data_IF_894441380707
#
_entry.id   IF_894441380707
#
_cell.length_a   1.000
_cell.length_b   1.000
_cell.length_c   1.000
_cell.angle_alpha   90.00
_cell.angle_beta   90.00
_cell.angle_gamma   90.00
#
_symmetry.space_group_name_H-M   'P 1'
#
loop_
_entity.id
_entity.type
_entity.pdbx_description
1 polymer ?
#
# COMPACT_ATOMS: atom_id res chain seq x y z
N UNK A 1 -0.88 -9.83 -13.99
CA UNK A 1 -2.18 -8.70 -13.36
C UNK A 1 -3.51 -9.73 -14.17
N UNK A 2 -3.71 -9.24 -15.35
CA UNK A 2 -4.44 -9.86 -15.86
C UNK A 2 -5.55 -10.94 -15.62
N UNK A 3 -4.57 -12.32 -15.43
CA UNK A 3 -5.21 -13.40 -14.97
C UNK A 3 -5.35 -13.60 -13.53
N UNK A 4 -4.97 -12.69 -12.13
CA UNK A 4 -5.29 -12.55 -10.81
C UNK A 4 -6.46 -11.11 -10.94
N UNK A 5 -7.14 -10.75 -12.11
CA UNK A 5 -8.15 -10.22 -12.08
C UNK A 5 -9.23 -11.49 -12.17
N UNK A 6 -9.00 -12.56 -12.85
CA UNK A 6 -10.42 -13.73 -13.09
C UNK A 6 -9.98 -14.43 -12.19
N UNK A 7 -9.34 -14.80 -10.98
CA UNK A 7 -9.05 -15.72 -10.27
C UNK A 7 -7.67 -15.79 -9.59
N UNK A 8 -7.70 -16.90 -8.26
CA UNK A 8 -6.67 -16.75 -7.53
C UNK A 8 -5.43 -17.17 -7.69
N UNK A 9 -4.18 -16.48 -7.19
CA UNK A 9 -2.92 -17.01 -7.52
C UNK A 9 -2.53 -18.33 -7.63
N UNK A 10 -2.94 -19.36 -6.60
CA UNK A 10 -3.30 -20.49 -6.54
C UNK A 10 -3.93 -21.45 -7.63
N UNK A 11 -4.60 -20.70 -8.74
CA UNK A 11 -4.99 -21.05 -9.23
C UNK A 11 -4.20 -21.23 -10.85
N UNK A 12 -3.46 -19.68 -11.03
CA UNK A 12 -2.62 -19.38 -12.36
C UNK A 12 -1.46 -20.70 -12.62
N UNK A 13 -1.35 -20.58 -13.88
CA UNK A 13 -0.47 -21.59 -14.18
C UNK A 13 0.81 -21.30 -14.75
N UNK A 14 1.98 -21.41 -14.89
CA UNK A 14 3.31 -21.20 -15.57
C UNK A 14 3.21 -21.26 -17.34
N UNK A 15 1.90 -22.17 -17.51
CA UNK A 15 1.70 -22.34 -18.96
C UNK A 15 0.34 -20.98 -19.67
N UNK A 16 -0.14 -20.54 -18.67
CA UNK A 16 -1.07 -19.69 -18.97
C UNK A 16 -0.39 -18.19 -19.13
N UNK A 17 0.56 -18.29 -17.82
CA UNK A 17 1.78 -16.75 -17.87
C UNK A 17 2.62 -16.69 -19.02
N UNK A 18 2.96 -17.78 -19.51
CA UNK A 18 4.14 -17.86 -20.88
C UNK A 18 3.01 -17.73 -21.99
N UNK A 19 2.15 -18.25 -22.33
CA UNK A 19 0.53 -18.02 -23.54
C UNK A 19 0.45 -16.56 -23.30
N UNK A 20 -0.24 -15.93 -22.25
CA UNK A 20 -0.38 -14.42 -22.55
C UNK A 20 0.91 -13.92 -22.86
N UNK A 21 1.88 -13.81 -21.94
CA UNK A 21 3.42 -12.83 -22.21
C UNK A 21 4.21 -12.96 -23.87
N UNK A 22 3.47 -14.17 -24.19
CA UNK A 22 4.57 -15.05 -25.35
C UNK A 22 5.77 -15.38 -25.26
N UNK A 23 5.91 -16.32 -24.42
CA UNK A 23 7.28 -16.09 -24.10
C UNK A 23 7.13 -17.65 -23.66
N UNK A 24 8.62 -18.15 -23.90
CA UNK A 24 8.75 -19.73 -23.28
C UNK A 24 9.02 -19.83 -22.10
N UNK A 25 8.87 -21.13 -21.79
CA UNK A 25 8.41 -22.19 -20.01
C UNK A 25 10.20 -21.50 -20.06
N UNK A 26 11.14 -21.69 -20.77
CA UNK A 26 12.57 -21.80 -20.26
C UNK A 26 12.68 -20.34 -20.24
N UNK A 27 12.43 -19.22 -20.45
CA UNK A 27 12.28 -17.85 -20.14
C UNK A 27 12.10 -17.43 -19.01
N UNK A 28 10.35 -18.26 -18.29
CA UNK A 28 9.98 -17.63 -17.58
C UNK A 28 10.69 -18.17 -16.32
N UNK A 29 11.47 -19.58 -16.51
CA UNK A 29 12.36 -19.93 -15.31
C UNK A 29 13.64 -19.97 -15.36
N UNK A 30 13.98 -19.13 -16.11
CA UNK A 30 15.49 -17.96 -16.35
C UNK A 30 14.96 -16.83 -15.26
N UNK A 31 13.95 -16.68 -15.12
CA UNK A 31 13.47 -15.36 -14.08
C UNK A 31 12.46 -15.79 -12.95
N UNK A 32 11.88 -16.95 -12.69
CA UNK A 32 10.98 -16.90 -11.33
C UNK A 32 10.75 -18.71 -11.58
N UNK A 33 11.25 -18.80 -10.46
CA UNK A 33 10.57 -20.43 -10.16
C UNK A 33 9.02 -21.00 -10.22
N UNK A 34 7.94 -19.85 -9.82
CA UNK A 34 6.63 -20.26 -10.19
C UNK A 34 6.34 -19.12 -10.28
N UNK A 35 4.67 -19.17 -10.09
CA UNK A 35 3.51 -17.51 -10.21
C UNK A 35 3.96 -16.90 -9.09
N UNK A 36 4.00 -17.45 -8.09
CA UNK A 36 4.29 -17.16 -6.84
C UNK A 36 5.41 -16.02 -6.51
N UNK A 37 6.58 -16.65 -7.00
CA UNK A 37 7.90 -15.59 -6.74
C UNK A 37 7.87 -14.40 -8.11
N UNK A 38 6.90 -14.91 -9.30
CA UNK A 38 6.85 -13.86 -10.02
C UNK A 38 5.90 -12.34 -8.96
N UNK A 39 4.69 -13.02 -8.39
CA UNK A 39 3.70 -12.05 -7.78
C UNK A 39 4.41 -11.43 -6.88
N UNK A 40 5.78 -12.32 -6.07
CA UNK A 40 6.59 -11.62 -4.67
C UNK A 40 7.34 -10.59 -5.24
N UNK A 41 8.03 -10.94 -6.68
CA UNK A 41 8.85 -9.71 -7.12
C UNK A 41 8.30 -8.43 -7.23
N UNK A 42 6.82 -8.66 -7.80
CA UNK A 42 5.95 -7.32 -8.35
C UNK A 42 5.90 -6.38 -7.02
N UNK A 43 5.54 -7.51 -5.75
CA UNK A 43 5.10 -7.00 -4.80
C UNK A 43 5.84 -6.27 -4.08
N UNK A 44 7.20 -6.89 -4.41
CA UNK A 44 8.52 -6.24 -3.81
C UNK A 44 8.88 -4.81 -4.32
N UNK A 45 8.80 -4.75 -5.42
CA UNK A 45 8.56 -3.64 -6.53
C UNK A 45 7.99 -1.97 -5.60
N UNK A 46 6.34 -2.16 -5.87
CA UNK A 46 6.08 -1.91 -5.38
C UNK A 46 6.19 -1.31 -3.63
N UNK A 47 6.35 -1.81 -2.72
CA UNK A 47 6.49 -2.31 -1.58
C UNK A 47 7.88 -1.26 -1.52
N UNK A 48 8.74 -1.56 -2.13
CA UNK A 48 10.07 -0.94 -2.28
C UNK A 48 9.44 0.72 -2.52
N UNK A 49 9.26 0.78 -3.83
CA UNK A 49 8.59 2.43 -3.78
C UNK A 49 7.65 3.08 -3.28
N UNK A 50 6.64 2.85 -2.46
CA UNK A 50 5.65 3.09 -1.33
C UNK A 50 7.39 3.30 -0.06
N UNK A 51 8.36 2.61 0.44
CA UNK A 51 9.15 3.00 1.52
C UNK A 51 9.83 4.20 1.23
N UNK A 52 10.25 4.19 -0.22
CA UNK A 52 11.35 4.90 -0.58
C UNK A 52 10.57 6.58 -0.42
N UNK A 53 9.59 6.14 -0.92
CA UNK A 53 8.28 7.57 -0.49
C UNK A 53 8.53 8.04 0.61
N UNK A 54 8.24 6.88 1.32
CA UNK A 54 7.92 7.33 2.99
C UNK A 54 9.25 8.02 3.95
N UNK A 55 10.23 7.06 3.15
CA UNK A 55 11.51 7.71 3.86
C UNK A 55 12.10 8.59 3.33
N UNK A 56 11.14 9.74 2.52
CA UNK A 56 12.09 10.87 1.67
C UNK A 56 10.87 12.41 2.12
N UNK A 57 10.22 12.19 2.93
CA UNK A 57 9.52 12.74 3.84
C UNK A 57 9.47 12.96 5.51
N UNK A 58 9.55 13.91 6.04
CA UNK A 58 9.44 14.19 7.25
C UNK A 58 8.15 14.59 7.63
N UNK A 59 7.42 13.16 8.59
CA UNK A 59 6.43 13.62 9.36
C UNK A 59 5.94 14.73 10.10
N UNK A 60 7.93 14.76 11.34
CA UNK A 60 7.18 15.80 12.22
C UNK A 60 6.98 17.68 11.31
N UNK A 61 6.12 17.75 10.11
CA UNK A 61 6.29 18.63 9.62
C UNK A 61 4.68 18.60 8.63
N UNK A 62 4.26 19.06 9.42
CA UNK A 62 2.08 18.74 8.98
C UNK A 62 2.45 19.28 7.18
N UNK A 63 3.22 20.06 6.67
CA UNK A 63 2.94 20.16 5.19
C UNK A 63 3.80 19.23 4.57
N UNK A 64 5.00 18.50 5.16
CA UNK A 64 5.56 17.53 4.29
C UNK A 64 4.83 16.36 4.55
N UNK A 65 4.22 16.14 6.08
CA UNK A 65 3.10 15.00 6.01
C UNK A 65 1.88 14.24 4.88
N UNK A 66 1.62 16.08 4.79
CA UNK A 66 0.32 15.42 3.80
C UNK A 66 0.59 15.62 2.36
N UNK A 67 2.32 16.26 2.28
CA UNK A 67 3.00 16.02 0.43
C UNK A 67 3.42 14.57 0.72
N UNK A 68 3.79 14.17 1.32
CA UNK A 68 4.03 13.16 1.53
C UNK A 68 2.84 11.54 1.20
N UNK A 69 2.00 11.82 1.71
CA UNK A 69 0.40 11.18 1.45
C UNK A 69 0.21 11.22 0.22
N UNK A 70 0.04 12.57 -0.36
CA UNK A 70 -0.26 13.51 -1.74
C UNK A 70 0.62 12.26 -2.25
N UNK A 71 1.69 11.99 -1.99
CA UNK A 71 2.48 10.93 -3.31
C UNK A 71 2.66 9.92 -3.18
N UNK A 72 2.13 9.29 -2.07
CA UNK A 72 1.65 8.08 -2.63
C UNK A 72 0.17 7.88 -2.83
N UNK A 73 -0.52 8.22 -2.81
CA UNK A 73 -1.92 8.88 -2.90
C UNK A 73 -1.48 8.58 -4.88
N UNK A 74 -0.79 9.35 -5.20
CA UNK A 74 -0.57 9.60 -6.82
C UNK A 74 0.42 8.41 -7.35
N UNK A 75 1.50 7.63 -6.50
CA UNK A 75 1.93 6.45 -7.19
C UNK A 75 0.73 5.76 -6.90
N UNK A 76 -0.27 5.52 -6.20
CA UNK A 76 -1.33 4.31 -6.20
C UNK A 76 -1.88 4.43 -7.43
N UNK A 77 -2.39 5.80 -7.93
CA UNK A 77 -2.86 6.14 -9.23
C UNK A 77 -2.54 5.87 -10.05
N UNK A 78 -1.04 5.97 -10.56
CA UNK A 78 -0.37 5.56 -11.37
C UNK A 78 -0.89 4.33 -11.27
N UNK A 79 -0.11 3.36 -10.47
CA UNK A 79 -0.16 1.95 -10.62
C UNK A 79 -1.94 1.62 -10.12
N UNK A 80 -2.86 2.14 -10.50
CA UNK A 80 -4.11 1.81 -10.18
C UNK A 80 -4.24 0.48 -10.65
N UNK A 81 -4.21 -0.05 -11.66
CA UNK A 81 -4.61 -1.59 -12.27
C UNK A 81 -3.71 -2.48 -11.60
N UNK A 82 -2.44 -2.15 -11.11
CA UNK A 82 -1.78 -3.20 -10.15
C UNK A 82 -1.95 -3.38 -8.45
N UNK A 83 -2.10 -2.42 -8.13
CA UNK A 83 -2.48 -2.27 -6.84
C UNK A 83 -4.06 -2.32 -6.88
N UNK A 84 -5.23 -2.07 -7.66
CA UNK A 84 -6.71 -2.86 -7.21
C UNK A 84 -6.38 -4.42 -7.62
N UNK A 85 -5.88 -4.90 -8.41
CA UNK A 85 -5.49 -6.20 -8.83
C UNK A 85 -4.65 -7.26 -7.33
N UNK A 86 -3.76 -6.52 -6.35
CA UNK A 86 -2.86 -6.92 -5.30
C UNK A 86 -3.79 -6.85 -4.02
N UNK A 87 -4.69 -5.69 -4.32
CA UNK A 87 -6.01 -5.72 -3.17
C UNK A 87 -7.04 -6.36 -3.27
N UNK A 88 -7.27 -7.04 -3.93
CA UNK A 88 -8.09 -7.66 -4.52
C UNK A 88 -8.34 -8.90 -3.55
N UNK A 89 -9.35 -9.77 -3.66
CA UNK A 89 -9.83 -10.97 -2.81
C UNK A 89 -8.76 -12.41 -3.75
N UNK A 90 -8.34 -11.53 -5.28
CA UNK A 90 -7.39 -13.25 -5.90
C UNK A 90 -5.97 -12.26 -5.45
N UNK A 91 -5.61 -11.72 -5.25
CA UNK A 91 -4.48 -11.33 -4.54
C UNK A 91 -4.13 -12.18 -3.63
N UNK A 92 -2.61 -12.23 -2.72
CA UNK A 92 -2.25 -13.10 -2.16
C UNK A 92 -2.36 -12.08 -0.62
N UNK A 93 -3.44 -12.72 0.15
CA UNK A 93 -3.17 -12.03 1.49
C UNK A 93 -2.29 -11.21 2.67
N UNK A 94 -0.96 -11.99 2.17
CA UNK A 94 0.17 -11.45 2.61
C UNK A 94 0.39 -10.07 2.03
N UNK A 95 0.26 -9.81 1.13
CA UNK A 95 0.94 -8.76 0.42
C UNK A 95 -0.37 -7.27 1.48
N UNK A 96 -1.34 -7.47 1.36
CA UNK A 96 -1.75 -6.47 2.40
C UNK A 96 -1.22 -5.87 4.03
N UNK A 97 -0.73 -7.02 4.20
CA UNK A 97 -0.12 -7.33 5.46
C UNK A 97 0.91 -6.62 5.58
N UNK A 98 1.67 -6.87 4.86
CA UNK A 98 3.60 -5.98 4.23
C UNK A 98 3.55 -4.38 4.30
N UNK A 99 1.94 -4.50 3.15
CA UNK A 99 1.93 -2.87 3.03
C UNK A 99 1.82 -1.87 4.59
N UNK A 100 0.68 -2.54 4.85
CA UNK A 100 0.71 -2.19 6.72
C UNK A 100 1.70 -2.29 7.74
N UNK A 101 2.49 -3.25 7.75
CA UNK A 101 3.62 -3.09 8.16
C UNK A 101 4.74 -1.96 7.92
N UNK A 102 4.96 -1.78 6.98
CA UNK A 102 5.74 -0.51 5.88
C UNK A 102 5.30 0.51 6.83
N UNK A 103 3.78 0.64 6.20
CA UNK A 103 2.98 1.89 6.55
C UNK A 103 3.15 2.24 8.78
N UNK A 104 3.49 1.09 9.12
CA UNK A 104 3.67 1.35 10.75
C UNK A 104 4.61 1.45 11.07
N UNK A 105 5.89 0.85 9.94
CA UNK A 105 7.12 0.96 11.30
C UNK A 105 7.66 2.52 10.78
N UNK A 106 7.61 3.34 9.60
CA UNK A 106 7.59 4.26 9.33
C UNK A 106 6.60 5.68 10.63
N UNK A 107 5.69 5.03 10.20
CA UNK A 107 4.14 5.84 11.13
C UNK A 107 5.21 6.07 12.54
N UNK A 108 5.15 4.71 13.19
CA UNK A 108 5.32 5.26 14.84
C UNK A 108 6.58 5.37 15.23
N UNK A 109 7.91 5.53 14.01
CA UNK A 109 8.54 6.26 14.29
C UNK A 109 8.56 7.88 14.84
N UNK A 110 8.06 8.26 13.68
CA UNK A 110 7.61 9.51 13.72
C UNK A 110 6.91 9.76 14.38
N UNK A 111 5.72 9.45 15.14
CA UNK A 111 4.63 9.75 16.30
C UNK A 111 5.26 9.73 17.42
N UNK A 112 5.78 8.58 17.54
CA UNK A 112 6.40 8.63 19.41
C UNK A 112 7.49 9.88 19.25
N UNK A 113 7.74 10.20 18.70
CA UNK A 113 8.81 11.69 18.39
C UNK A 113 7.95 12.87 18.42
N UNK A 114 6.81 13.01 17.58
CA UNK A 114 5.67 14.23 17.71
C UNK A 114 4.56 14.26 18.53
N UNK A 115 3.89 13.25 18.85
CA UNK A 115 2.44 13.18 19.61
C UNK A 115 3.02 12.77 20.87
N UNK A 116 2.86 13.33 21.87
CA UNK A 116 2.83 12.69 23.44
C UNK A 116 2.03 12.01 23.45
N UNK A 117 1.74 10.62 23.02
CA UNK A 117 0.97 9.90 23.57
C UNK A 117 1.53 9.10 24.84
N UNK A 118 1.86 9.13 25.46
CA UNK A 118 2.57 9.27 26.99
C UNK A 118 2.23 7.59 27.17
N UNK A 119 1.04 6.88 26.73
CA UNK A 119 0.99 4.97 26.63
C UNK A 119 1.26 4.69 25.24
N UNK A 120 2.41 4.02 25.36
CA UNK A 120 2.72 3.13 23.90
C UNK A 120 1.77 2.39 23.11
N UNK A 121 0.88 1.80 24.35
CA UNK A 121 -0.60 0.76 23.86
C UNK A 121 -1.41 1.37 22.96
N UNK A 122 -1.75 2.45 23.85
CA UNK A 122 -2.31 3.55 23.18
C UNK A 122 -2.12 4.41 21.88
N UNK A 123 -0.98 4.48 21.79
CA UNK A 123 0.04 5.03 20.72
C UNK A 123 0.13 4.16 19.15
N UNK A 124 0.18 2.31 20.06
CA UNK A 124 0.09 1.62 18.37
C UNK A 124 -1.45 1.00 18.36
N UNK A 125 -2.66 1.55 18.97
CA UNK A 125 -4.02 1.03 19.05
C UNK A 125 -4.22 2.43 17.90
N UNK A 126 -4.25 3.42 18.00
CA UNK A 126 -4.33 4.18 17.10
C UNK A 126 -3.46 4.66 15.62
N UNK A 127 -2.26 4.60 15.90
CA UNK A 127 -1.66 3.89 14.36
C UNK A 127 -2.04 3.02 13.81
N UNK A 128 -2.36 1.79 14.36
CA UNK A 128 -2.82 0.35 13.51
C UNK A 128 -4.48 1.07 13.08
N UNK A 129 -5.28 1.74 13.57
CA UNK A 129 -6.36 2.26 13.06
C UNK A 129 -5.91 3.30 12.13
N UNK A 130 -5.25 4.23 12.12
CA UNK A 130 -4.99 5.19 11.16
C UNK A 130 -4.88 4.57 9.85
N UNK A 131 -3.83 3.84 9.80
CA UNK A 131 -3.29 3.39 9.08
C UNK A 131 -4.03 1.92 7.93
N UNK A 132 -4.85 1.36 8.96
CA UNK A 132 -5.81 0.58 8.75
C UNK A 132 -6.78 1.02 8.01
N UNK A 133 -7.38 2.49 8.22
CA UNK A 133 -8.06 3.25 8.25
C UNK A 133 -7.94 3.94 6.64
N UNK A 134 -6.66 3.78 6.64
CA UNK A 134 -6.13 4.92 5.23
C UNK A 134 -6.13 3.77 4.37
N UNK A 135 -5.73 2.61 4.51
CA UNK A 135 -5.81 1.87 3.06
C UNK A 135 -6.90 1.22 2.79
N UNK A 136 -7.96 1.16 3.44
CA UNK A 136 -9.15 0.36 3.26
C UNK A 136 -10.03 1.73 2.45
N UNK A 137 -9.66 2.92 2.97
CA UNK A 137 -9.99 4.30 2.25
C UNK A 137 -9.35 4.18 1.04
N UNK A 138 -8.18 4.05 0.70
CA UNK A 138 -7.35 3.63 -0.84
C UNK A 138 -7.92 2.63 -2.02
N UNK A 139 -8.41 1.64 -1.08
CA UNK A 139 -8.73 0.63 -1.30
C UNK A 139 -10.41 0.87 -2.02
N UNK A 140 -11.13 1.62 -1.21
CA UNK A 140 -12.55 1.66 -1.82
C UNK A 140 -12.46 2.93 -2.87
N UNK A 141 -11.10 3.58 -2.69
CA UNK A 141 -11.41 4.97 -3.56
C UNK A 141 -10.88 4.24 -5.34
N UNK A 142 -9.93 3.12 -4.91
CA UNK A 142 -9.84 2.72 -6.46
C UNK A 142 -11.06 1.79 -6.95
N UNK A 143 -11.35 1.07 -6.34
CA UNK A 143 -12.81 0.35 -6.80
C UNK A 143 -14.42 1.68 -7.19
N UNK A 144 -14.17 2.59 -6.78
CA UNK A 144 -14.87 3.77 -7.08
C UNK A 144 -14.49 4.44 -8.66
N UNK A 145 -13.65 3.73 -9.56
CA UNK A 145 -13.05 4.72 -9.99
C UNK A 145 -12.04 5.51 -10.00
N UNK A 146 -11.21 5.91 -8.68
CA UNK A 146 -10.76 7.36 -8.19
C UNK A 146 -11.54 8.27 -8.62
N UNK A 147 -12.86 8.28 -8.57
CA UNK A 147 -13.78 9.49 -8.31
C UNK A 147 -13.25 11.01 -7.61
N UNK A 148 -11.84 11.00 -7.07
CA UNK A 148 -11.62 12.02 -6.38
C UNK A 148 -9.92 12.26 -6.85
N UNK A 149 -9.12 13.31 -6.82
CA UNK A 149 -7.86 13.35 -7.56
C UNK A 149 -7.20 13.04 -6.12
N UNK A 150 -6.14 12.76 -6.33
CA UNK A 150 -5.20 12.18 -5.34
C UNK A 150 -5.03 13.24 -4.58
N UNK A 151 -4.89 14.39 -4.61
CA UNK A 151 -4.58 15.12 -3.96
C UNK A 151 -5.77 15.44 -2.68
N UNK A 152 -6.98 15.50 -3.14
CA UNK A 152 -8.44 15.77 -2.71
C UNK A 152 -8.24 14.43 -1.58
N UNK A 153 -7.98 12.79 -2.01
CA UNK A 153 -7.80 11.48 -1.44
C UNK A 153 -7.31 11.93 -0.04
N UNK A 154 -6.02 12.54 -0.56
CA UNK A 154 -4.56 12.90 0.36
C UNK A 154 -4.72 13.86 1.46
N UNK A 155 -5.82 14.59 0.97
CA UNK A 155 -6.72 15.87 2.18
C UNK A 155 -7.47 15.03 3.37
N UNK A 156 -8.44 14.48 2.70
CA UNK A 156 -8.75 13.31 3.54
C UNK A 156 -8.42 12.74 4.29
N UNK A 157 -7.39 11.44 3.60
CA UNK A 157 -6.69 10.65 4.79
C UNK A 157 -5.90 11.48 5.49
N UNK A 158 -4.99 12.39 5.40
CA UNK A 158 -4.54 13.36 6.38
C UNK A 158 -5.24 13.86 7.57
N UNK A 159 -6.72 14.40 6.83
CA UNK A 159 -7.55 15.51 8.04
C UNK A 159 -7.77 13.95 8.93
N UNK A 160 -8.65 12.87 8.34
CA UNK A 160 -9.04 11.97 9.51
C UNK A 160 -7.58 11.03 10.30
N UNK A 161 -6.77 11.50 9.87
CA UNK A 161 -5.46 10.69 10.75
C UNK A 161 -5.36 12.22 11.67
N UNK A 162 -4.84 13.43 11.23
CA UNK A 162 -3.99 14.09 12.58
C UNK A 162 -5.73 14.87 13.17
N UNK A 163 -6.70 15.20 12.59
CA UNK A 163 -7.83 15.23 13.48
C UNK A 163 -7.99 14.16 14.50
N UNK A 164 -8.21 13.11 14.16
CA UNK A 164 -8.46 11.83 14.62
C UNK A 164 -7.23 12.00 16.50
N UNK A 165 -6.04 12.06 15.67
CA UNK A 165 -4.94 11.81 16.99
C UNK A 165 -5.01 13.33 17.54
N UNK A 166 -5.56 14.41 17.66
CA UNK A 166 -5.73 15.66 18.60
C UNK A 166 -6.65 15.52 19.12
N UNK A 167 -7.38 14.40 19.65
CA UNK A 167 -8.17 13.91 20.39
C UNK A 167 -7.74 13.18 21.44
N UNK A 168 -6.66 12.99 21.29
CA UNK A 168 -5.76 11.92 22.57
C UNK A 168 -4.76 12.88 23.15
N UNK A 169 -4.97 14.06 22.99
CA UNK A 169 -3.63 15.03 23.86
C UNK A 169 -2.54 15.79 22.81
N UNK A 170 -3.49 17.08 22.11
CA UNK A 170 -2.13 18.26 21.88
C UNK A 170 -2.68 19.68 22.92
#
# INVERSE_FOLDING_TARGET
MQLLKEKPISSITVKELCGMADINRSTFYSHYSDPYDLLTQIEEEIIQDMNETLMSYNLNHDEEALLMVEKIVEYVAANSDVCETLFSEHGDPSFKKRVMTVAHDHTVKSWVNSYAVEDPKVSEYVSLFAISGSIHILEIWLKNGMDKSPKQMAEIINNLTNKGLSSFGV
#
